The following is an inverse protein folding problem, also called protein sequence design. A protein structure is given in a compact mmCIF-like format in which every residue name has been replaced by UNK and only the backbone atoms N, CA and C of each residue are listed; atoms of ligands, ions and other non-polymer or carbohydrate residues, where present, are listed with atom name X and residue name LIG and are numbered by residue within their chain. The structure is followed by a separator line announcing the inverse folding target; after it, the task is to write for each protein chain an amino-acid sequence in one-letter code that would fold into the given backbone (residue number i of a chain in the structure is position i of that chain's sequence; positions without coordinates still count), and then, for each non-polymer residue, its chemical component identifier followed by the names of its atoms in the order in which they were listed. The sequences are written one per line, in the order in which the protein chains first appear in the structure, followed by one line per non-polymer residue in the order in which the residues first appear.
data_IF_299570044378
#
_entry.id   IF_299570044378
#
_cell.length_a   1.000
_cell.length_b   1.000
_cell.length_c   1.000
_cell.angle_alpha   90.00
_cell.angle_beta   90.00
_cell.angle_gamma   90.00
#
_symmetry.space_group_name_H-M   'P 1'
#
loop_
_entity.id
_entity.type
_entity.pdbx_description
1 polymer ?
#
# COMPACT_ATOMS: atom_id res chain seq x y z
N UNK A 1 0.00 30.86 10.35
CA UNK A 1 0.29 30.07 10.18
C UNK A 1 1.87 29.94 9.63
N UNK A 2 2.83 29.77 9.96
CA UNK A 2 4.52 29.94 9.27
C UNK A 2 4.99 29.10 8.34
N UNK A 3 5.59 29.44 7.11
CA UNK A 3 5.75 28.73 6.33
C UNK A 3 6.09 27.41 6.36
N UNK A 4 7.14 26.81 7.64
CA UNK A 4 7.09 25.14 8.45
C UNK A 4 6.31 24.68 8.37
N UNK A 5 4.75 25.42 8.94
CA UNK A 5 3.77 24.83 9.21
C UNK A 5 3.13 23.58 8.13
N UNK A 6 2.95 25.43 7.03
CA UNK A 6 2.47 24.87 5.81
C UNK A 6 3.13 23.76 4.79
N UNK A 7 4.35 23.82 4.91
CA UNK A 7 5.28 22.72 4.29
C UNK A 7 4.99 21.23 4.65
N UNK A 8 4.84 21.16 5.90
CA UNK A 8 4.52 20.33 6.51
C UNK A 8 2.99 19.60 6.30
N UNK A 9 2.01 20.37 6.02
CA UNK A 9 0.62 20.19 6.02
C UNK A 9 0.96 19.14 4.77
N UNK A 10 1.32 20.36 3.75
CA UNK A 10 1.47 20.00 2.21
C UNK A 10 1.52 18.46 1.76
N UNK A 11 3.33 17.97 3.07
CA UNK A 11 3.48 16.81 2.69
C UNK A 11 2.64 16.17 3.06
N UNK A 12 1.75 16.29 4.52
CA UNK A 12 0.87 15.45 5.12
C UNK A 12 -0.32 14.85 4.13
N UNK A 13 -0.95 16.02 3.18
CA UNK A 13 -1.55 15.91 2.16
C UNK A 13 -1.46 15.24 1.12
N UNK A 14 -0.08 15.25 0.73
CA UNK A 14 0.37 14.48 0.16
C UNK A 14 0.76 12.93 0.11
N UNK A 15 0.90 12.50 1.51
CA UNK A 15 1.02 11.37 1.99
C UNK A 15 -0.22 10.77 2.11
N UNK A 16 -1.16 11.54 2.11
CA UNK A 16 -2.74 10.66 2.29
C UNK A 16 -3.35 10.37 1.11
N UNK A 17 -2.81 11.39 0.39
CA UNK A 17 -3.84 10.88 -1.09
C UNK A 17 -2.64 9.94 -1.15
N UNK A 18 -1.38 10.00 -1.47
CA UNK A 18 -0.68 8.54 -1.47
C UNK A 18 -1.42 7.29 -1.03
N UNK A 19 -1.50 7.50 0.13
CA UNK A 19 -2.18 6.08 0.89
C UNK A 19 -3.44 5.66 0.21
N UNK A 20 -4.53 6.47 0.12
CA UNK A 20 -5.45 6.44 -0.81
C UNK A 20 -5.37 5.32 -2.04
N UNK A 21 -4.86 6.18 -2.72
CA UNK A 21 -4.35 5.07 -4.03
C UNK A 21 -3.87 3.97 -3.57
N UNK A 22 -2.99 3.42 -2.62
CA UNK A 22 -2.39 2.31 -2.47
C UNK A 22 -3.48 1.68 -1.96
N UNK A 23 -4.42 1.64 -1.23
CA UNK A 23 -5.58 1.68 -0.34
C UNK A 23 -6.28 0.90 -1.80
N UNK A 24 -6.64 1.90 -2.68
CA UNK A 24 -7.94 1.46 -3.82
C UNK A 24 -7.23 0.48 -4.65
N UNK A 25 -5.82 0.75 -4.68
CA UNK A 25 -4.93 -0.49 -5.67
C UNK A 25 -4.64 -2.21 -4.62
N UNK A 26 -5.06 -2.34 -3.80
CA UNK A 26 -5.33 -3.73 -2.78
C UNK A 26 -6.50 -4.19 -3.01
N UNK A 27 -7.38 -2.81 -2.68
CA UNK A 27 -8.84 -3.19 -2.89
C UNK A 27 -9.02 -4.04 -4.72
N UNK A 28 -8.66 -3.79 -5.60
CA UNK A 28 -8.77 -4.00 -6.72
C UNK A 28 -8.17 -5.21 -6.99
N UNK A 29 -6.76 -5.58 -6.42
CA UNK A 29 -6.15 -6.88 -6.35
C UNK A 29 -6.28 -7.87 -5.40
N UNK A 30 -7.33 -7.35 -4.81
CA UNK A 30 -8.36 -8.40 -3.56
C UNK A 30 -8.97 -9.15 -3.73
N UNK A 31 -10.33 -8.27 -5.29
CA UNK A 31 -11.11 -8.28 -6.01
C UNK A 31 -10.50 -9.21 -6.99
N UNK A 32 -9.58 -9.01 -8.12
CA UNK A 32 -9.33 -9.66 -8.70
C UNK A 32 -9.09 -11.01 -8.43
N UNK A 33 -8.49 -11.17 -6.99
CA UNK A 33 -8.00 -12.62 -6.08
C UNK A 33 -8.67 -12.80 -5.80
N UNK A 34 -10.19 -12.95 -5.46
CA UNK A 34 -11.50 -13.43 -4.94
C UNK A 34 -12.04 -14.04 -6.27
N UNK A 35 -12.11 -12.90 -7.49
CA UNK A 35 -12.54 -13.73 -8.83
C UNK A 35 -11.79 -14.72 -9.74
N UNK A 36 -10.72 -14.92 -9.43
CA UNK A 36 -9.65 -16.07 -9.64
C UNK A 36 -10.11 -17.16 -9.10
N UNK A 37 -10.38 -17.27 -7.69
CA UNK A 37 -10.23 -17.88 -6.79
C UNK A 37 -11.94 -18.69 -6.97
N UNK A 38 -13.14 -17.75 -7.12
CA UNK A 38 -14.35 -18.03 -7.59
C UNK A 38 -14.19 -18.74 -9.03
N UNK A 39 -13.59 -18.62 -10.04
CA UNK A 39 -13.46 -18.92 -11.24
C UNK A 39 -12.89 -20.11 -11.37
N UNK A 40 -11.77 -20.95 -10.03
CA UNK A 40 -11.27 -21.88 -9.29
C UNK A 40 -12.09 -22.94 -8.79
N UNK A 41 -12.75 -22.42 -8.14
CA UNK A 41 -13.45 -23.60 -7.48
C UNK A 41 -15.02 -23.77 -8.22
N UNK A 42 -15.17 -23.02 -9.25
CA UNK A 42 -16.16 -23.62 -10.03
C UNK A 42 -15.29 -24.34 -12.14
N UNK A 43 -14.21 -24.19 -11.42
CA UNK A 43 -13.54 -25.51 -12.79
C UNK A 43 -13.29 -26.27 -11.98
N UNK A 44 -13.90 -27.76 -12.55
CA UNK A 44 -13.45 -29.24 -12.10
C UNK A 44 -12.55 -29.98 -12.93
N UNK A 45 -11.73 -29.27 -14.07
CA UNK A 45 -10.83 -29.30 -14.55
C UNK A 45 -9.07 -29.23 -14.43
N UNK A 46 -9.17 -28.00 -14.10
CA UNK A 46 -7.40 -27.04 -14.08
C UNK A 46 -7.26 -27.17 -12.73
N UNK A 47 -5.81 -26.93 -12.16
CA UNK A 47 -5.23 -27.10 -11.11
C UNK A 47 -5.05 -25.14 -11.42
N UNK A 48 -5.52 -24.61 -10.36
CA UNK A 48 -5.34 -23.11 -9.83
C UNK A 48 -3.82 -22.46 -9.63
N UNK A 49 -2.80 -23.46 -9.31
CA UNK A 49 -1.44 -22.95 -8.81
C UNK A 49 -0.99 -22.49 -10.50
N UNK A 50 -1.10 -23.42 -11.21
CA UNK A 50 -0.17 -23.59 -12.57
C UNK A 50 -0.95 -22.06 -13.48
N UNK A 51 -2.07 -21.67 -13.07
CA UNK A 51 -2.89 -20.12 -13.55
C UNK A 51 -1.32 -18.89 -13.93
N UNK A 52 -1.45 -18.58 -15.23
CA UNK A 52 -0.57 -17.02 -15.25
C UNK A 52 -1.12 -15.92 -14.34
N UNK A 53 -2.23 -15.96 -14.05
CA UNK A 53 -3.13 -15.31 -13.28
C UNK A 53 -2.85 -15.14 -11.87
N UNK A 54 -2.80 -16.27 -11.15
CA UNK A 54 -2.01 -16.68 -10.01
C UNK A 54 -0.76 -15.95 -9.57
N UNK A 55 0.43 -15.96 -10.89
CA UNK A 55 2.04 -15.65 -10.28
C UNK A 55 1.72 -13.94 -10.82
N UNK A 56 1.14 -13.67 -11.82
CA UNK A 56 1.07 -12.03 -11.68
C UNK A 56 0.55 -11.45 -10.58
N UNK A 57 -0.74 -12.17 -10.36
CA UNK A 57 -1.31 -11.64 -9.01
C UNK A 57 -0.46 -11.56 -8.06
N UNK A 58 -0.05 -12.66 -7.33
CA UNK A 58 1.14 -12.87 -6.71
C UNK A 58 2.17 -11.75 -6.38
N UNK A 59 2.90 -11.53 -7.84
CA UNK A 59 3.90 -10.53 -7.58
C UNK A 59 3.67 -9.41 -7.64
N UNK A 60 2.17 -8.58 -8.13
CA UNK A 60 1.48 -7.49 -7.78
C UNK A 60 1.66 -7.28 -5.80
N UNK A 61 0.90 -8.60 -5.54
CA UNK A 61 0.70 -8.51 -3.92
C UNK A 61 2.20 -8.13 -3.17
N UNK A 62 3.11 -8.59 -3.60
CA UNK A 62 4.60 -8.73 -3.08
C UNK A 62 5.23 -7.20 -2.69
N UNK A 63 4.86 -6.95 -4.51
CA UNK A 63 5.57 -5.26 -4.61
C UNK A 63 4.45 -4.50 -3.80
N UNK A 64 3.59 -4.66 -3.75
CA UNK A 64 2.78 -3.50 -2.80
C UNK A 64 2.97 -3.65 -1.50
N UNK A 65 3.54 -4.65 -0.99
CA UNK A 65 3.49 -4.92 0.35
C UNK A 65 4.82 -4.34 0.83
N UNK A 66 6.08 -4.50 0.08
CA UNK A 66 7.14 -3.67 -0.16
C UNK A 66 7.04 -1.80 -0.33
N UNK A 67 6.17 -1.46 -0.43
CA UNK A 67 5.71 -0.02 -0.95
C UNK A 67 5.54 0.22 0.40
N UNK A 68 4.23 -0.65 1.39
CA UNK A 68 3.96 0.24 2.24
C UNK A 68 4.97 0.02 3.53
N UNK A 69 5.96 -1.11 3.46
CA UNK A 69 7.08 -0.62 4.23
C UNK A 69 8.11 -0.20 4.01
N UNK A 70 8.30 0.74 3.22
CA UNK A 70 9.04 2.06 2.95
C UNK A 70 8.32 2.62 3.39
N UNK A 71 6.89 3.50 3.35
CA UNK A 71 6.37 4.30 3.80
C UNK A 71 6.08 4.52 4.76
N UNK A 72 5.82 3.43 5.50
CA UNK A 72 6.22 2.79 7.13
C UNK A 72 6.76 3.37 7.90
N UNK A 73 8.20 3.00 7.08
CA UNK A 73 9.72 3.51 7.38
C UNK A 73 9.48 5.20 7.43
N UNK A 74 9.02 5.49 6.56
CA UNK A 74 8.94 7.05 6.15
C UNK A 74 8.46 7.96 7.06
N UNK A 75 7.22 7.28 7.22
CA UNK A 75 6.21 8.35 8.75
C UNK A 75 6.95 7.74 9.94
N UNK A 76 7.81 6.81 9.95
CA UNK A 76 8.48 6.62 11.31
C UNK A 76 9.11 7.67 11.38
N UNK A 77 10.29 7.39 10.02
CA UNK A 77 11.12 9.07 10.31
C UNK A 77 11.10 9.66 10.58
N UNK A 78 9.48 10.14 9.66
CA UNK A 78 9.06 12.04 9.96
C UNK A 78 8.49 12.30 11.36
N UNK A 79 7.72 11.05 11.75
CA UNK A 79 6.96 10.98 13.32
C UNK A 79 8.03 11.30 14.35
N UNK A 80 9.31 10.44 14.66
CA UNK A 80 10.26 10.50 15.28
C UNK A 80 11.39 11.96 14.92
N UNK A 81 11.48 12.12 13.83
CA UNK A 81 11.71 13.64 13.83
C UNK A 81 11.80 14.89 14.19
N UNK A 82 9.90 14.70 13.76
CA UNK A 82 9.15 16.02 14.56
C UNK A 82 9.46 15.77 16.10
N UNK A 83 8.75 14.72 16.74
CA UNK A 83 8.66 14.32 18.36
C UNK A 83 10.23 14.46 18.66
N UNK A 84 11.25 14.25 18.06
CA UNK A 84 12.70 14.59 18.56
C UNK A 84 13.02 16.50 18.70
N UNK A 85 12.15 17.27 17.82
CA UNK A 85 12.50 18.30 17.53
C UNK A 85 11.74 18.95 19.05
N UNK A 86 10.10 18.31 18.80
CA UNK A 86 9.26 19.12 19.92
C UNK A 86 9.76 18.74 21.46
N UNK A 87 10.62 17.86 21.48
CA UNK A 87 11.36 17.76 22.95
C UNK A 87 12.57 18.33 23.27
N UNK A 88 13.16 19.29 22.55
CA UNK A 88 14.26 20.05 22.94
C UNK A 88 13.85 21.92 22.58
N UNK A 89 12.52 21.82 22.72
CA UNK A 89 12.00 23.39 22.67
C UNK A 89 11.33 23.08 24.37
#
# INVERSE_FOLDING_TARGET
MNYKARLILAIAVGLSIYFTFLASSQIDLATEAVNILYSCENSEIQSCISLPEYSRLTSRWDGNVKIYLLLSLLLSLVCGYFSHKFKKQ
#
